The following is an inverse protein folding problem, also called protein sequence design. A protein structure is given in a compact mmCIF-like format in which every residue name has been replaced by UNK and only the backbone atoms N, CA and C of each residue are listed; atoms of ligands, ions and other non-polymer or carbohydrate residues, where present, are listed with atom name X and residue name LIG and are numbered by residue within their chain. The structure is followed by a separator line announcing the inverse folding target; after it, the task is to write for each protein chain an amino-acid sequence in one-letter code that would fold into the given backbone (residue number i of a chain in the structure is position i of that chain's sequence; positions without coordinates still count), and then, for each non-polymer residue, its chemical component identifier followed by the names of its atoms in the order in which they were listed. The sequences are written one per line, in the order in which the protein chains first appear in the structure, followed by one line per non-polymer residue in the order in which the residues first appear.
data_IF_656485776708
#
_entry.id   IF_656485776708
#
_cell.length_a   1.000
_cell.length_b   1.000
_cell.length_c   1.000
_cell.angle_alpha   90.00
_cell.angle_beta   90.00
_cell.angle_gamma   90.00
#
_symmetry.space_group_name_H-M   'P 1'
#
loop_
_entity.id
_entity.type
_entity.pdbx_description
1 polymer ?
#
# COMPACT_ATOMS: atom_id res chain seq x y z
N UNK A 1 4.54 -10.04 -21.20
CA UNK A 1 3.63 -10.52 -22.58
C UNK A 1 1.68 -10.35 -21.66
N UNK A 2 0.71 -11.24 -22.39
CA UNK A 2 -0.25 -11.06 -22.15
C UNK A 2 -1.08 -12.49 -22.04
N UNK A 3 -1.21 -13.74 -21.34
CA UNK A 3 -1.98 -14.44 -21.40
C UNK A 3 -3.22 -14.59 -20.37
N UNK A 4 -4.12 -14.77 -21.03
CA UNK A 4 -5.81 -15.13 -20.84
C UNK A 4 -6.03 -15.99 -20.62
N UNK A 5 -6.39 -16.89 -19.17
CA UNK A 5 -6.60 -18.07 -18.73
C UNK A 5 -8.25 -18.07 -18.49
N UNK A 6 -8.83 -19.02 -19.25
CA UNK A 6 -10.74 -18.58 -18.36
C UNK A 6 -10.87 -20.43 -18.17
N UNK A 7 -10.31 -20.97 -17.94
CA UNK A 7 -10.30 -22.92 -17.54
C UNK A 7 -9.99 -23.17 -16.55
N UNK A 8 -9.65 -22.46 -15.24
CA UNK A 8 -9.43 -23.15 -14.02
C UNK A 8 -9.84 -22.85 -13.01
N UNK A 9 -10.84 -22.08 -12.95
CA UNK A 9 -11.49 -21.18 -11.91
C UNK A 9 -12.88 -20.84 -11.79
N UNK A 10 -13.74 -21.84 -12.66
CA UNK A 10 -15.19 -21.18 -12.60
C UNK A 10 -15.99 -20.94 -11.52
N UNK A 11 -16.43 -19.68 -11.23
CA UNK A 11 -17.09 -19.08 -12.12
C UNK A 11 -16.39 -17.61 -12.35
N UNK A 12 -14.66 -17.55 -12.00
CA UNK A 12 -14.13 -16.62 -12.22
C UNK A 12 -12.89 -16.60 -13.47
N UNK A 13 -12.90 -15.78 -14.35
CA UNK A 13 -12.17 -15.30 -15.65
C UNK A 13 -10.41 -15.21 -14.85
N UNK A 14 -9.19 -15.05 -15.00
CA UNK A 14 -8.19 -14.70 -14.97
C UNK A 14 -7.67 -13.69 -16.06
N UNK A 15 -7.03 -12.82 -16.06
CA UNK A 15 -6.24 -12.26 -17.01
C UNK A 15 -4.82 -12.26 -16.58
N UNK A 16 -3.43 -12.54 -16.90
CA UNK A 16 -2.16 -12.91 -16.45
C UNK A 16 -1.73 -12.29 -17.35
N UNK A 17 -1.16 -10.94 -16.48
CA UNK A 17 0.27 -10.54 -16.97
C UNK A 17 1.33 -10.74 -16.80
N UNK A 18 2.73 -11.07 -17.74
CA UNK A 18 3.96 -11.21 -17.03
C UNK A 18 4.34 -10.05 -17.62
N UNK A 19 5.68 -9.54 -16.96
CA UNK A 19 6.98 -8.52 -16.82
C UNK A 19 5.81 -7.33 -16.79
N UNK A 20 4.91 -6.95 -15.87
CA UNK A 20 4.43 -5.94 -15.89
C UNK A 20 5.41 -4.39 -15.47
N UNK A 21 5.03 -3.33 -16.28
CA UNK A 21 5.62 -2.07 -16.12
C UNK A 21 4.79 -0.87 -15.94
N UNK A 22 4.74 -0.17 -14.97
CA UNK A 22 4.14 1.14 -14.79
C UNK A 22 4.77 2.09 -14.36
N UNK A 23 4.88 2.93 -15.73
CA UNK A 23 5.73 4.10 -15.41
C UNK A 23 5.42 5.16 -14.40
N UNK A 24 6.33 5.51 -13.94
CA UNK A 24 5.60 6.69 -12.97
C UNK A 24 5.49 8.14 -13.93
N UNK A 25 4.22 8.82 -13.11
CA UNK A 25 3.33 10.02 -13.60
C UNK A 25 4.00 11.04 -13.50
N UNK A 26 5.05 12.44 -13.63
CA UNK A 26 5.60 13.24 -13.28
C UNK A 26 5.10 13.79 -14.29
N UNK A 27 4.89 15.39 -14.34
CA UNK A 27 4.64 16.13 -15.31
C UNK A 27 6.34 16.41 -15.50
N UNK A 28 6.76 16.93 -16.63
CA UNK A 28 8.10 17.17 -17.17
C UNK A 28 8.90 16.53 -17.08
N UNK A 29 9.13 14.94 -16.82
CA UNK A 29 9.78 14.05 -16.72
C UNK A 29 10.36 13.43 -18.26
N UNK A 30 11.90 13.56 -18.81
CA UNK A 30 11.98 13.36 -20.23
C UNK A 30 12.30 11.65 -19.99
N UNK A 31 12.91 11.02 -18.62
CA UNK A 31 12.86 9.69 -18.65
C UNK A 31 11.66 9.61 -17.14
N UNK A 32 10.68 8.84 -17.40
CA UNK A 32 9.73 8.59 -16.35
C UNK A 32 10.85 7.22 -16.06
N UNK A 33 10.71 6.75 -14.52
CA UNK A 33 11.42 6.20 -13.99
C UNK A 33 10.31 5.30 -13.63
N UNK A 34 10.37 3.67 -12.76
CA UNK A 34 9.38 2.26 -12.65
C UNK A 34 8.49 2.94 -11.38
N UNK A 35 7.32 3.08 -11.25
CA UNK A 35 6.27 3.07 -10.29
C UNK A 35 5.96 2.22 -9.68
N UNK A 36 6.14 0.95 -10.90
CA UNK A 36 5.40 -0.51 -10.19
C UNK A 36 5.95 -0.89 -11.61
N UNK A 37 6.41 -2.46 -10.88
CA UNK A 37 7.05 -3.34 -11.66
C UNK A 37 6.12 -4.96 -11.16
N UNK A 38 5.81 -6.00 -11.40
CA UNK A 38 5.76 -7.06 -11.43
C UNK A 38 6.05 -7.98 -12.49
N UNK A 39 6.43 -9.44 -11.70
CA UNK A 39 6.71 -10.21 -12.60
C UNK A 39 5.53 -10.82 -13.10
N UNK A 40 4.54 -11.32 -12.37
CA UNK A 40 3.38 -11.64 -12.74
C UNK A 40 2.34 -10.85 -11.79
N UNK A 41 1.76 -10.37 -12.63
CA UNK A 41 0.13 -10.06 -11.74
C UNK A 41 -0.77 -10.47 -12.83
N UNK A 42 -1.65 -11.16 -12.05
CA UNK A 42 -3.21 -11.84 -12.03
C UNK A 42 -4.17 -10.82 -11.54
N UNK A 43 -5.26 -10.02 -12.92
CA UNK A 43 -6.54 -9.59 -13.04
C UNK A 43 -7.35 -10.47 -12.66
N UNK A 44 -8.74 -10.83 -11.53
CA UNK A 44 -9.66 -11.36 -12.10
C UNK A 44 -10.60 -10.83 -12.04
N UNK A 45 -11.66 -11.44 -12.81
CA UNK A 45 -13.30 -10.67 -12.88
C UNK A 45 -14.31 -11.92 -13.01
N UNK A 46 -15.74 -11.58 -13.09
CA UNK A 46 -16.43 -12.09 -13.41
C UNK A 46 -16.82 -12.44 -14.35
N UNK A 47 -16.93 -14.03 -14.68
CA UNK A 47 -16.87 -14.73 -16.28
C UNK A 47 -18.21 -13.71 -16.68
N UNK A 48 -19.50 -13.99 -16.14
CA UNK A 48 -20.98 -13.60 -16.84
C UNK A 48 -20.34 -11.95 -16.91
N UNK A 49 -19.53 -11.16 -16.64
CA UNK A 49 -19.67 -9.69 -16.76
C UNK A 49 -18.58 -9.34 -17.76
N UNK A 50 -17.51 -10.46 -17.96
CA UNK A 50 -16.56 -10.65 -18.96
C UNK A 50 -17.65 -10.65 -20.28
N UNK A 51 -18.72 -11.71 -20.48
CA UNK A 51 -19.49 -11.60 -21.80
C UNK A 51 -20.64 -10.71 -21.64
N UNK A 52 -20.68 -9.78 -21.04
CA UNK A 52 -21.48 -8.91 -21.14
C UNK A 52 -21.05 -7.28 -21.49
N UNK A 53 -20.00 -7.30 -21.64
CA UNK A 53 -18.46 -6.43 -21.80
C UNK A 53 -18.29 -5.78 -20.43
N UNK A 54 -18.53 -5.80 -19.40
CA UNK A 54 -18.29 -5.20 -18.50
C UNK A 54 -17.18 -5.58 -17.69
N UNK A 55 -15.75 -5.41 -17.41
CA UNK A 55 -14.76 -5.47 -17.32
C UNK A 55 -14.15 -4.86 -16.37
N UNK A 56 -15.01 -5.29 -14.66
CA UNK A 56 -14.65 -4.89 -13.63
C UNK A 56 -13.78 -6.02 -13.33
N UNK A 57 -12.48 -5.11 -12.66
CA UNK A 57 -11.68 -5.79 -11.72
C UNK A 57 -12.14 -6.40 -10.25
N UNK A 58 -12.15 -7.58 -9.70
CA UNK A 58 -11.87 -8.08 -7.92
C UNK A 58 -11.21 -7.74 -7.33
N UNK A 59 -10.39 -9.16 -8.18
CA UNK A 59 -8.99 -9.53 -7.61
C UNK A 59 -8.07 -8.89 -8.28
N UNK A 60 -6.62 -8.73 -7.37
CA UNK A 60 -5.25 -8.31 -8.25
C UNK A 60 -4.52 -9.27 -6.98
N UNK A 61 -4.16 -10.29 -7.86
CA UNK A 61 -2.89 -11.11 -7.39
C UNK A 61 -1.48 -10.61 -8.14
N UNK A 62 -0.40 -10.23 -7.47
CA UNK A 62 0.82 -10.15 -7.74
C UNK A 62 1.96 -10.67 -6.86
N UNK A 63 3.28 -11.55 -7.83
CA UNK A 63 4.51 -11.75 -6.75
C UNK A 63 5.23 -10.98 -7.96
N UNK A 64 6.68 -11.03 -6.95
CA UNK A 64 8.00 -10.23 -7.15
C UNK A 64 7.70 -9.02 -7.55
N UNK A 65 6.70 -7.95 -6.56
CA UNK A 65 6.11 -6.69 -7.27
C UNK A 65 6.92 -5.89 -6.54
N UNK A 66 7.59 -4.91 -7.01
CA UNK A 66 8.14 -3.26 -6.47
C UNK A 66 7.45 -2.13 -6.89
N UNK A 67 6.85 -1.30 -5.99
CA UNK A 67 5.96 -0.36 -5.78
C UNK A 67 7.21 0.98 -5.08
N UNK A 68 7.38 1.65 -5.85
CA UNK A 68 8.23 2.95 -5.86
C UNK A 68 7.18 4.14 -5.82
N UNK A 69 6.54 4.27 -4.47
CA UNK A 69 5.50 5.63 -4.82
C UNK A 69 6.97 6.88 -4.22
N UNK A 70 6.41 8.24 -4.89
CA UNK A 70 7.10 9.27 -4.30
C UNK A 70 6.60 10.47 -4.77
N UNK A 71 6.81 11.37 -3.94
CA UNK A 71 6.33 12.90 -3.85
C UNK A 71 7.71 13.65 -3.82
N UNK A 72 7.60 14.88 -4.71
CA UNK A 72 8.50 15.65 -5.20
C UNK A 72 8.38 16.71 -4.16
N UNK A 73 9.60 17.54 -4.12
CA UNK A 73 9.78 19.03 -3.02
C UNK A 73 8.71 19.62 -3.14
N UNK A 74 7.98 19.78 -4.66
CA UNK A 74 6.49 20.05 -4.57
C UNK A 74 5.09 19.49 -3.77
N UNK A 75 5.83 18.47 -3.37
CA UNK A 75 4.53 17.43 -2.54
C UNK A 75 3.61 16.79 -3.85
N UNK A 76 4.25 16.81 -5.50
CA UNK A 76 3.41 16.08 -6.33
C UNK A 76 3.63 14.63 -6.49
N UNK A 77 3.12 13.78 -6.26
CA UNK A 77 2.94 12.06 -6.02
C UNK A 77 3.31 11.77 -8.07
N UNK A 78 4.20 10.86 -7.61
CA UNK A 78 4.31 10.53 -9.12
C UNK A 78 3.21 8.95 -9.56
N UNK A 79 2.54 9.16 -8.86
CA UNK A 79 0.99 8.06 -9.01
C UNK A 79 0.08 8.40 -9.74
N UNK A 80 -0.26 9.51 -9.92
CA UNK A 80 -1.24 10.31 -10.89
C UNK A 80 -1.33 10.11 -12.16
N UNK A 81 -1.77 8.54 -12.30
CA UNK A 81 -2.12 8.45 -13.93
C UNK A 81 -3.34 9.60 -14.24
N UNK A 82 -2.78 10.35 -15.03
CA UNK A 82 -3.56 11.48 -15.74
C UNK A 82 -4.27 10.42 -17.11
N UNK A 83 -5.80 9.76 -17.17
CA UNK A 83 -6.06 9.70 -18.37
C UNK A 83 -6.88 10.76 -19.24
N UNK A 84 -6.11 10.96 -20.12
CA UNK A 84 -6.81 11.86 -21.09
C UNK A 84 -8.08 11.59 -22.17
N UNK A 85 -7.94 10.28 -22.42
CA UNK A 85 -9.06 9.77 -23.24
C UNK A 85 -10.17 9.25 -23.35
N UNK A 86 -11.12 9.95 -23.60
CA UNK A 86 -12.71 9.92 -23.88
C UNK A 86 -13.44 8.66 -24.18
N UNK A 87 -12.55 8.15 -24.79
CA UNK A 87 -13.22 7.13 -26.41
C UNK A 87 -13.08 5.60 -26.07
N UNK A 88 -12.53 5.22 -24.32
CA UNK A 88 -12.64 3.90 -24.35
C UNK A 88 -13.90 3.50 -23.43
N UNK A 89 -14.73 2.33 -23.19
CA UNK A 89 -15.56 2.32 -22.35
C UNK A 89 -14.64 1.63 -20.64
N UNK A 90 -15.29 2.84 -19.90
CA UNK A 90 -14.87 2.64 -18.61
C UNK A 90 -14.71 1.42 -18.09
N UNK A 91 -13.49 0.87 -18.29
CA UNK A 91 -13.43 -0.43 -17.41
C UNK A 91 -13.20 0.01 -15.85
N UNK A 92 -14.43 -0.55 -15.46
CA UNK A 92 -14.59 -0.02 -13.70
C UNK A 92 -14.01 -1.08 -13.00
N UNK A 93 -13.31 -0.18 -11.54
CA UNK A 93 -12.57 -0.89 -10.63
C UNK A 93 -13.58 -1.31 -9.35
N UNK A 94 -13.88 -2.56 -8.99
CA UNK A 94 -14.80 -2.70 -7.58
C UNK A 94 -14.01 -3.83 -6.85
N UNK A 95 -12.99 -3.24 -6.87
CA UNK A 95 -11.67 -4.39 -5.95
C UNK A 95 -12.06 -4.94 -4.63
N UNK A 96 -12.29 -6.31 -4.59
CA UNK A 96 -12.53 -6.64 -3.70
C UNK A 96 -11.06 -6.72 -2.91
N UNK A 97 -10.07 -7.66 -3.50
CA UNK A 97 -9.26 -8.22 -2.80
C UNK A 97 -8.04 -7.81 -3.45
N UNK A 98 -6.57 -7.52 -2.91
CA UNK A 98 -5.08 -7.77 -3.27
C UNK A 98 -4.76 -8.32 -2.62
N UNK A 99 -3.65 -9.41 -3.24
CA UNK A 99 -2.28 -9.89 -2.55
C UNK A 99 -1.31 -9.98 -2.98
N UNK A 100 -0.14 -9.64 -2.44
CA UNK A 100 1.03 -9.51 -2.97
C UNK A 100 2.32 -10.69 -2.66
N UNK A 101 2.65 -11.33 -3.24
CA UNK A 101 3.38 -12.14 -2.84
C UNK A 101 4.78 -11.92 -2.78
N UNK A 102 6.16 -11.83 -2.53
CA UNK A 102 7.27 -11.00 -2.33
C UNK A 102 7.28 -9.54 -3.28
N UNK A 103 6.40 -8.99 -2.10
CA UNK A 103 6.19 -7.17 -2.37
C UNK A 103 7.52 -6.41 -1.41
N UNK A 104 8.09 -5.29 -2.22
CA UNK A 104 9.10 -4.77 -2.37
C UNK A 104 8.19 -3.23 -1.85
N UNK A 105 8.06 -2.40 -1.32
CA UNK A 105 7.35 -0.63 -1.44
C UNK A 105 8.40 -0.10 -0.51
N UNK A 106 8.49 1.03 -1.24
CA UNK A 106 9.37 2.15 -0.98
C UNK A 106 8.63 3.24 -1.31
N UNK A 107 8.53 3.91 -0.15
CA UNK A 107 7.62 5.41 -0.22
C UNK A 107 8.71 6.53 0.01
N UNK A 108 8.80 7.27 -1.00
CA UNK A 108 9.72 8.85 -0.40
C UNK A 108 8.77 10.25 -0.43
N UNK A 109 9.41 10.76 0.23
CA UNK A 109 8.75 12.46 0.22
C UNK A 109 9.50 12.81 0.37
N UNK A 110 10.19 13.50 -1.06
CA UNK A 110 11.89 14.91 -1.17
C UNK A 110 11.21 16.39 -0.01
N UNK A 111 10.34 16.30 -0.06
CA UNK A 111 9.82 17.59 0.69
C UNK A 111 9.96 17.51 2.15
N UNK A 112 9.46 16.46 2.84
CA UNK A 112 10.10 15.88 4.23
C UNK A 112 11.14 15.27 4.76
N UNK A 113 11.90 15.42 3.46
CA UNK A 113 13.24 13.91 3.56
C UNK A 113 13.17 12.76 4.32
N UNK A 114 11.96 11.87 3.85
CA UNK A 114 11.46 11.13 4.67
C UNK A 114 11.48 9.69 3.33
N UNK A 115 11.99 8.59 3.56
CA UNK A 115 12.06 7.46 2.99
C UNK A 115 11.83 6.14 4.06
N UNK A 116 11.10 5.27 3.12
CA UNK A 116 10.65 4.08 4.04
C UNK A 116 10.79 2.86 3.19
N UNK A 117 11.51 2.02 3.67
CA UNK A 117 11.93 1.04 2.75
C UNK A 117 11.40 -0.48 3.31
N UNK A 118 10.26 -0.89 2.65
CA UNK A 118 9.49 -2.23 3.44
C UNK A 118 9.44 -3.38 2.30
N UNK A 119 9.36 -4.64 2.92
CA UNK A 119 9.78 -5.84 2.22
C UNK A 119 8.68 -6.62 2.59
N UNK A 120 7.57 -7.58 2.56
CA UNK A 120 6.83 -8.70 2.57
C UNK A 120 6.60 -9.56 1.92
N UNK A 121 6.65 -10.89 2.14
CA UNK A 121 7.01 -12.17 1.98
C UNK A 121 5.33 -12.44 1.48
N UNK A 122 4.11 -12.17 2.13
CA UNK A 122 2.64 -12.05 2.05
C UNK A 122 1.74 -10.92 2.64
N UNK A 123 1.18 -10.25 1.67
CA UNK A 123 0.21 -9.03 1.83
C UNK A 123 -0.73 -9.38 1.45
N UNK A 124 -2.23 -8.94 2.05
CA UNK A 124 -3.38 -9.52 1.59
C UNK A 124 -4.09 -7.78 1.81
N UNK A 125 -4.74 -7.42 1.43
CA UNK A 125 -5.61 -6.24 1.45
C UNK A 125 -7.05 -6.69 0.84
N UNK A 126 -7.82 -6.30 1.46
CA UNK A 126 -9.52 -6.59 1.55
C UNK A 126 -10.44 -5.37 1.72
N UNK A 127 -11.68 -5.81 0.68
CA UNK A 127 -12.35 -4.22 1.56
C UNK A 127 -13.27 -4.00 0.52
N UNK A 128 -13.73 -2.91 0.38
CA UNK A 128 -14.94 -1.92 -0.34
C UNK A 128 -14.51 -0.61 -0.82
N UNK A 129 -14.21 -0.56 -2.03
CA UNK A 129 -13.81 0.35 -2.67
C UNK A 129 -14.98 1.52 -2.86
N UNK A 130 -15.69 2.74 -1.83
CA UNK A 130 -17.00 3.50 -2.42
C UNK A 130 -16.55 4.91 -2.80
N UNK A 131 -17.71 5.89 -3.56
CA UNK A 131 -17.14 6.98 -3.98
C UNK A 131 -16.70 7.76 -2.59
N UNK A 132 -17.49 7.24 -1.71
CA UNK A 132 -17.39 8.15 -0.40
C UNK A 132 -16.27 7.77 0.72
N UNK A 133 -16.53 6.78 1.05
CA UNK A 133 -15.19 6.05 2.24
C UNK A 133 -15.16 4.43 2.02
N UNK A 134 -14.11 4.44 1.40
CA UNK A 134 -12.86 3.23 1.45
C UNK A 134 -12.65 2.56 3.28
N UNK A 135 -13.56 1.47 3.03
CA UNK A 135 -12.79 0.39 4.54
C UNK A 135 -11.97 -0.85 4.20
N UNK A 136 -11.04 -0.75 4.58
CA UNK A 136 -9.87 -1.61 4.48
C UNK A 136 -9.53 -2.68 5.14
N UNK A 137 -9.42 -4.17 5.35
CA UNK A 137 -8.43 -4.29 6.35
C UNK A 137 -7.18 -5.25 5.55
N UNK A 138 -6.32 -5.00 5.61
CA UNK A 138 -4.88 -5.49 5.68
C UNK A 138 -4.06 -6.37 6.99
N UNK A 139 -3.44 -7.49 6.34
CA UNK A 139 -3.25 -8.33 7.08
C UNK A 139 -1.45 -8.86 6.04
N UNK A 140 -0.36 -9.17 7.14
CA UNK A 140 0.65 -9.71 6.62
C UNK A 140 1.68 -9.82 7.31
N UNK A 141 2.99 -10.43 6.98
CA UNK A 141 3.99 -9.74 7.80
C UNK A 141 5.06 -8.52 6.68
N UNK A 142 5.91 -8.06 7.45
CA UNK A 142 6.61 -6.67 7.19
C UNK A 142 7.86 -6.93 7.60
N UNK A 143 8.69 -6.96 6.50
CA UNK A 143 10.08 -6.73 7.00
C UNK A 143 10.51 -4.87 6.85
N UNK A 144 10.55 -3.64 7.60
CA UNK A 144 11.42 -2.93 7.27
C UNK A 144 12.83 -2.96 7.31
N UNK A 145 12.99 -3.05 6.06
CA UNK A 145 14.79 -2.32 5.84
C UNK A 145 14.95 -0.79 6.57
N UNK A 146 14.27 0.23 6.33
CA UNK A 146 15.10 1.33 6.81
C UNK A 146 13.77 2.49 6.78
N UNK A 147 13.75 3.33 7.68
CA UNK A 147 12.71 4.56 7.47
C UNK A 147 14.35 5.70 8.02
N UNK A 148 14.28 7.01 7.26
CA UNK A 148 14.86 7.92 7.31
C UNK A 148 13.98 9.00 7.33
N UNK A 149 14.09 10.11 8.30
CA UNK A 149 13.51 11.03 8.26
C UNK A 149 14.69 12.25 8.04
N UNK A 150 14.20 13.82 8.44
CA UNK A 150 14.90 14.85 8.11
C UNK A 150 16.44 14.82 9.06
N UNK A 151 16.52 13.90 10.19
CA UNK A 151 17.16 14.13 10.97
C UNK A 151 18.27 13.07 10.88
N UNK A 152 18.12 12.06 10.23
CA UNK A 152 18.65 10.69 9.66
C UNK A 152 17.84 9.50 10.03
N UNK A 153 18.77 8.07 10.13
CA UNK A 153 17.84 7.08 10.41
C UNK A 153 16.66 6.84 11.84
N UNK A 154 15.71 6.95 11.55
CA UNK A 154 14.53 6.94 12.15
C UNK A 154 14.69 4.95 13.23
N UNK A 155 14.22 4.46 12.19
CA UNK A 155 14.19 3.10 12.22
C UNK A 155 14.88 2.29 11.36
N UNK A 156 15.39 0.94 11.58
CA UNK A 156 15.57 -0.04 10.95
C UNK A 156 15.35 -1.04 11.19
N UNK A 157 15.70 -2.48 10.37
CA UNK A 157 15.73 -3.71 10.63
C UNK A 157 14.55 -3.90 11.14
N UNK A 158 13.57 -4.48 11.12
CA UNK A 158 12.31 -4.47 11.89
C UNK A 158 11.28 -5.49 11.11
N UNK A 159 11.09 -6.50 11.72
CA UNK A 159 9.83 -7.35 11.51
C UNK A 159 8.75 -7.61 12.33
N UNK A 160 7.75 -7.22 11.71
CA UNK A 160 6.38 -7.21 12.22
C UNK A 160 5.31 -8.28 11.40
N UNK A 161 4.00 -8.82 12.03
CA UNK A 161 3.06 -9.44 11.53
C UNK A 161 2.17 -8.33 12.03
N UNK A 162 1.03 -7.96 10.97
CA UNK A 162 0.19 -6.93 10.91
C UNK A 162 -1.34 -7.34 10.75
N UNK A 163 -2.03 -6.80 11.12
CA UNK A 163 -3.72 -6.68 10.75
C UNK A 163 -4.26 -5.67 11.43
N UNK A 164 -4.46 -4.93 10.21
CA UNK A 164 -5.07 -3.53 10.18
C UNK A 164 -6.59 -3.17 9.59
N UNK A 165 -7.36 -2.01 9.93
CA UNK A 165 -8.58 -1.66 9.61
C UNK A 165 -8.21 -0.57 9.32
N UNK A 166 -8.24 -0.28 7.85
CA UNK A 166 -7.92 1.25 7.41
C UNK A 166 -9.22 2.13 7.00
N UNK A 167 -9.06 3.04 7.08
CA UNK A 167 -10.53 3.91 6.64
C UNK A 167 -9.60 5.38 5.70
N UNK A 168 -10.09 5.68 4.55
CA UNK A 168 -9.79 6.76 4.36
C UNK A 168 -10.89 7.11 2.95
N UNK A 169 -10.59 8.68 2.63
CA UNK A 169 -11.85 9.39 1.74
C UNK A 169 -12.71 10.02 3.35
N UNK A 170 -14.15 10.06 2.54
CA UNK A 170 -15.16 11.09 3.33
C UNK A 170 -14.83 12.56 3.40
N UNK A 171 -15.93 13.25 4.10
CA UNK A 171 -16.16 14.64 3.84
C UNK A 171 -14.29 15.56 4.66
N UNK A 172 -14.04 14.87 4.95
CA UNK A 172 -12.72 15.02 6.32
C UNK A 172 -11.24 14.64 5.68
N UNK A 173 -11.13 13.54 3.93
CA UNK A 173 -10.08 13.36 3.47
C UNK A 173 -9.32 12.75 4.36
N UNK A 174 -9.52 11.78 5.40
CA UNK A 174 -8.53 11.62 6.42
C UNK A 174 -8.25 10.33 6.36
N UNK A 175 -6.85 10.00 6.27
CA UNK A 175 -6.02 8.85 6.64
C UNK A 175 -6.52 7.98 7.91
N UNK A 176 -6.99 6.58 8.15
CA UNK A 176 -6.55 6.21 9.75
C UNK A 176 -6.22 4.56 9.56
N UNK A 177 -5.62 4.51 10.70
CA UNK A 177 -5.89 2.91 11.41
C UNK A 177 -6.86 3.16 12.43
N UNK A 178 -7.85 2.41 12.21
CA UNK A 178 -9.30 2.77 13.35
C UNK A 178 -8.34 1.50 14.51
N UNK A 179 -8.19 0.76 13.93
CA UNK A 179 -7.76 -0.62 14.73
C UNK A 179 -6.57 -1.48 13.99
N UNK A 180 -5.52 -1.83 15.27
CA UNK A 180 -4.48 -2.07 14.16
C UNK A 180 -4.08 -3.56 16.02
N UNK A 181 -3.55 -4.41 15.24
CA UNK A 181 -2.72 -5.53 15.38
C UNK A 181 -1.24 -5.48 14.59
N UNK A 182 -0.33 -4.90 16.00
CA UNK A 182 0.72 -5.60 15.45
C UNK A 182 2.12 -6.26 16.38
N UNK A 183 2.49 -7.71 15.57
CA UNK A 183 3.56 -8.02 16.63
C UNK A 183 5.04 -7.98 16.28
N UNK A 184 5.62 -7.44 17.22
CA UNK A 184 7.13 -6.89 16.62
C UNK A 184 7.86 -7.37 17.35
N UNK A 185 9.02 -8.04 17.41
CA UNK A 185 10.08 -8.73 17.93
C UNK A 185 9.30 -9.66 19.54
N UNK A 186 8.10 -10.06 18.80
CA UNK A 186 7.55 -11.07 19.39
C UNK A 186 6.49 -10.45 20.92
N UNK A 187 6.04 -8.70 20.58
CA UNK A 187 5.51 -7.59 21.42
C UNK A 187 4.29 -7.46 20.31
N UNK A 188 3.11 -7.78 21.51
CA UNK A 188 1.85 -7.26 20.43
C UNK A 188 1.18 -5.91 21.24
N UNK A 189 1.04 -5.04 19.87
CA UNK A 189 1.11 -3.41 19.88
C UNK A 189 -0.25 -3.63 19.70
N UNK A 190 -1.49 -2.87 20.47
CA UNK A 190 -2.58 -2.72 19.70
C UNK A 190 -2.35 -0.51 19.37
N UNK A 191 -2.38 -0.67 17.82
CA UNK A 191 -2.02 0.74 17.19
C UNK A 191 -3.12 1.28 16.80
N UNK A 192 -3.48 2.39 16.61
CA UNK A 192 -4.09 3.59 16.22
C UNK A 192 -3.50 4.66 15.54
N UNK A 193 -3.82 5.31 14.19
CA UNK A 193 -3.30 6.56 13.50
C UNK A 193 -4.67 7.29 12.87
N UNK A 194 -4.67 8.61 13.07
CA UNK A 194 -5.05 9.02 12.31
C UNK A 194 -4.26 10.72 11.44
N UNK A 195 -4.37 10.40 10.21
CA UNK A 195 -3.40 11.74 9.13
C UNK A 195 -4.62 12.27 9.00
N UNK A 196 -4.51 13.76 9.08
CA UNK A 196 -6.05 14.41 8.50
C UNK A 196 -4.91 15.54 8.38
N UNK A 197 -5.88 16.55 6.73
CA UNK A 197 -5.36 17.29 6.21
C UNK A 197 -5.58 18.63 6.87
N UNK A 198 -4.32 19.55 7.05
CA UNK A 198 -4.93 20.45 8.00
C UNK A 198 -3.71 22.12 7.22
N UNK A 199 -4.48 22.39 6.26
CA UNK A 199 -3.94 23.56 5.45
C UNK A 199 -3.07 23.01 4.65
N UNK A 200 -1.49 23.60 4.71
CA UNK A 200 -0.32 23.25 4.66
C UNK A 200 0.28 22.07 4.66
N UNK A 201 -0.20 21.40 5.74
CA UNK A 201 0.50 20.42 6.49
C UNK A 201 -0.71 19.62 7.13
N UNK A 202 0.00 18.28 7.32
CA UNK A 202 -1.08 16.65 7.80
C UNK A 202 -0.99 16.97 9.05
N UNK A 203 -1.67 16.42 9.72
CA UNK A 203 -1.53 16.40 10.93
C UNK A 203 -1.88 14.74 11.59
N UNK A 204 -0.67 14.56 12.27
CA UNK A 204 -0.44 12.89 12.64
C UNK A 204 -0.33 12.93 13.88
N UNK A 205 -1.73 11.77 14.50
CA UNK A 205 -1.71 11.23 15.95
C UNK A 205 -1.69 9.51 15.68
N UNK A 206 -0.37 9.48 16.46
CA UNK A 206 0.24 8.00 16.58
C UNK A 206 -0.07 7.45 17.44
N UNK A 207 -0.86 6.13 18.18
CA UNK A 207 -1.17 6.20 19.18
C UNK A 207 -0.66 4.65 19.57
N UNK A 208 0.07 3.75 19.95
CA UNK A 208 0.08 2.64 20.44
C UNK A 208 0.33 2.03 22.01
N UNK A 209 -0.62 1.33 22.36
CA UNK A 209 -0.70 0.50 23.42
C UNK A 209 -0.65 -1.11 23.55
N UNK A 210 -0.13 -1.60 24.55
CA UNK A 210 -0.34 -2.51 25.03
C UNK A 210 -0.39 -3.04 26.41
N UNK A 211 -1.23 -4.16 26.84
CA UNK A 211 -1.34 -4.89 28.13
C UNK A 211 -0.29 -5.60 28.75
N UNK A 212 0.49 -5.59 29.85
CA UNK A 212 1.42 -6.51 30.29
C UNK A 212 2.49 -6.78 29.48
N UNK A 213 3.02 -5.87 28.93
CA UNK A 213 4.38 -5.10 28.25
C UNK A 213 5.44 -5.59 29.27
N UNK A 214 6.09 -6.51 28.65
CA UNK A 214 7.90 -6.04 29.10
C UNK A 214 8.43 -4.51 29.02
N UNK A 215 9.02 -4.29 29.92
CA UNK A 215 9.29 -2.77 29.33
C UNK A 215 10.03 -2.79 28.93
N UNK A 216 11.40 -3.71 29.52
CA UNK A 216 12.60 -3.90 28.44
C UNK A 216 12.39 -4.65 26.83
N UNK A 217 10.95 -5.21 26.71
CA UNK A 217 11.00 -5.73 25.53
C UNK A 217 10.73 -4.30 24.58
N UNK A 218 9.91 -3.78 25.14
CA UNK A 218 9.77 -2.43 24.96
C UNK A 218 10.42 -1.13 24.72
N UNK A 219 11.09 -1.36 24.96
CA UNK A 219 12.35 0.00 24.90
C UNK A 219 13.14 -0.51 23.90
N UNK A 220 13.40 -2.05 23.48
CA UNK A 220 13.79 -2.54 22.25
C UNK A 220 12.92 -2.57 20.96
N UNK A 221 11.73 -1.73 21.24
CA UNK A 221 11.28 -1.46 20.15
C UNK A 221 10.87 0.03 19.71
N UNK A 222 11.63 0.64 20.24
CA UNK A 222 11.56 2.56 20.37
C UNK A 222 12.65 2.60 19.19
N UNK A 223 12.37 3.88 18.48
CA UNK A 223 13.65 4.62 17.55
C UNK A 223 15.04 4.92 18.43
N UNK A 224 16.19 4.52 17.63
CA UNK A 224 17.40 4.53 18.30
C UNK A 224 17.46 5.93 19.02
N UNK A 225 17.14 6.81 18.14
CA UNK A 225 16.68 8.30 18.43
C UNK A 225 16.89 8.86 20.06
N UNK A 226 15.43 7.75 20.41
CA UNK A 226 14.38 8.06 21.79
C UNK A 226 15.06 7.03 22.71
N UNK A 227 16.00 6.19 21.88
CA UNK A 227 16.55 5.07 23.39
C UNK A 227 18.11 5.90 23.81
N UNK A 228 18.10 6.83 23.93
CA UNK A 228 18.86 7.78 24.55
C UNK A 228 18.40 8.47 25.56
N UNK A 229 19.31 7.91 26.75
CA UNK A 229 19.09 8.61 28.11
C UNK A 229 19.63 9.86 28.74
#
# INVERSE_FOLDING_TARGET
QIELTLIRRFPQASLHLHDVLAREALPDQVFPDTLLHAEDLYLEFGLLDLFRGDYVVREVHGSYVRLHAARDAEGRPNWMLWRSDTTGSSGGLDLARVSMQDLTVRYRDAGNALEVLTHSDELALRGRFTDALNELALEGDLHLTHWTGADGPVLTDRDARVRLQLAFGGEDGAFRITEGEVLSGGVPLALTLDVLPEGEADRLDLRANGLGLDLGRVVALLPDAVRKP
#
